data_IF_899637336101
#
_entry.id   IF_899637336101
#
_cell.length_a   1.000
_cell.length_b   1.000
_cell.length_c   1.000
_cell.angle_alpha   90.00
_cell.angle_beta   90.00
_cell.angle_gamma   90.00
#
_symmetry.space_group_name_H-M   'P 1'
#
loop_
_entity.id
_entity.type
_entity.pdbx_description
1 polymer ?
#
# COMPACT_ATOMS: atom_id res chain seq x y z
N UNK A 1 -4.08 4.02 25.45
CA UNK A 1 -2.99 3.89 24.20
C UNK A 1 -3.37 4.58 23.20
N UNK A 2 -2.50 6.02 22.88
CA UNK A 2 -2.11 6.54 21.89
C UNK A 2 -1.52 6.12 20.67
N UNK A 3 -2.69 5.21 19.95
CA UNK A 3 -1.66 4.75 19.25
C UNK A 3 -1.90 5.82 17.93
N UNK A 4 -0.42 6.05 17.48
CA UNK A 4 -0.37 7.28 16.47
C UNK A 4 -0.59 6.45 15.04
N UNK A 5 -1.81 6.57 14.88
CA UNK A 5 -2.42 6.22 13.53
C UNK A 5 -1.53 7.06 12.38
N UNK A 6 -0.50 8.11 12.25
CA UNK A 6 -0.01 8.57 11.35
C UNK A 6 1.37 7.27 10.93
N UNK A 7 1.66 6.56 11.99
CA UNK A 7 2.61 6.27 11.97
C UNK A 7 2.32 4.03 11.43
N UNK A 8 1.22 3.95 11.44
CA UNK A 8 0.95 2.80 10.76
C UNK A 8 1.26 2.79 9.60
N UNK A 9 0.97 3.33 8.49
CA UNK A 9 0.80 3.36 7.18
C UNK A 9 1.31 4.68 6.24
N UNK A 10 2.89 3.93 6.40
CA UNK A 10 4.03 5.37 5.57
C UNK A 10 4.21 4.95 4.02
N UNK A 11 4.14 5.58 3.17
CA UNK A 11 4.75 5.27 2.05
C UNK A 11 5.79 6.36 1.47
N UNK A 12 6.70 5.93 0.27
CA UNK A 12 7.21 6.79 -0.23
C UNK A 12 7.27 6.45 -2.14
N UNK A 13 7.51 7.38 -2.73
CA UNK A 13 7.25 6.95 -4.35
C UNK A 13 8.02 8.24 -4.93
N UNK A 14 9.13 7.16 -5.87
CA UNK A 14 9.49 8.58 -7.11
C UNK A 14 9.49 8.24 -8.44
N UNK A 15 8.55 9.04 -8.82
CA UNK A 15 8.57 8.52 -10.47
C UNK A 15 8.13 10.11 -11.17
N UNK A 16 7.29 9.62 -12.37
CA UNK A 16 7.07 10.42 -13.58
C UNK A 16 5.75 10.72 -13.54
N UNK A 17 4.75 11.63 -13.57
CA UNK A 17 3.47 12.24 -13.79
C UNK A 17 3.27 11.32 -15.96
N UNK A 18 2.17 11.14 -15.28
CA UNK A 18 2.23 10.75 -16.86
C UNK A 18 0.22 10.09 -17.02
N UNK A 19 -0.51 11.41 -16.38
CA UNK A 19 -1.97 11.35 -16.39
C UNK A 19 -1.48 12.66 -16.23
N UNK A 20 -3.23 13.65 -17.17
CA UNK A 20 -3.49 14.89 -16.56
C UNK A 20 -4.40 14.54 -14.82
N UNK A 21 -4.89 15.82 -13.89
CA UNK A 21 -5.20 15.41 -12.88
C UNK A 21 -6.70 15.11 -13.26
N UNK A 22 -7.33 14.55 -12.82
CA UNK A 22 -9.29 14.64 -13.03
C UNK A 22 -9.43 14.86 -11.66
N UNK A 23 -10.26 15.49 -11.17
CA UNK A 23 -11.60 16.03 -10.08
C UNK A 23 -11.78 14.56 -9.47
N UNK A 24 -11.71 14.22 -8.26
CA UNK A 24 -12.02 13.34 -7.38
C UNK A 24 -13.52 13.44 -6.82
N UNK A 25 -13.04 14.17 -5.74
CA UNK A 25 -14.03 14.72 -4.56
C UNK A 25 -13.45 16.01 -3.80
N UNK A 26 -15.34 16.34 -3.09
CA UNK A 26 -14.37 17.34 -1.86
C UNK A 26 -15.19 17.21 -0.61
N UNK A 27 -14.30 17.30 0.29
CA UNK A 27 -14.63 16.95 1.70
C UNK A 27 -14.29 18.70 2.22
N UNK A 28 -15.05 19.34 3.13
CA UNK A 28 -15.29 20.48 3.90
C UNK A 28 -14.89 21.66 2.99
N UNK A 29 -15.15 21.47 1.83
CA UNK A 29 -14.86 22.72 0.83
C UNK A 29 -13.15 22.69 0.16
N UNK A 30 -12.66 21.52 0.95
CA UNK A 30 -11.33 21.18 0.33
C UNK A 30 -11.31 20.01 -0.76
N UNK A 31 -10.83 20.07 -2.56
CA UNK A 31 -10.85 19.39 -3.51
C UNK A 31 -9.66 18.67 -3.74
N UNK A 32 -10.01 17.73 -3.74
CA UNK A 32 -9.42 16.39 -4.13
C UNK A 32 -9.12 16.09 -6.03
N UNK A 33 -7.66 15.90 -6.55
CA UNK A 33 -7.26 15.35 -7.27
C UNK A 33 -6.96 14.01 -7.67
N UNK A 34 -7.37 12.94 -8.55
CA UNK A 34 -6.64 12.21 -8.96
C UNK A 34 -5.67 12.35 -10.10
N UNK A 35 -4.14 11.98 -10.25
CA UNK A 35 -3.08 11.87 -11.07
C UNK A 35 -2.42 10.59 -10.97
N UNK A 36 -1.76 9.85 -12.33
CA UNK A 36 -1.40 8.74 -12.53
C UNK A 36 0.74 9.08 -12.21
N UNK A 37 0.72 8.17 -11.31
CA UNK A 37 2.49 8.08 -11.31
C UNK A 37 3.02 6.60 -11.90
N UNK A 38 3.88 6.70 -13.14
CA UNK A 38 5.30 5.85 -13.50
C UNK A 38 6.00 5.55 -12.72
N UNK A 39 6.21 4.49 -11.45
CA UNK A 39 7.30 4.39 -11.00
C UNK A 39 8.07 2.91 -11.50
N UNK A 40 9.45 3.25 -12.12
CA UNK A 40 10.22 1.99 -12.77
C UNK A 40 11.00 0.97 -11.00
N UNK A 41 10.21 0.29 -11.40
CA UNK A 41 10.90 -1.11 -10.39
C UNK A 41 12.27 -1.60 -11.00
N UNK A 42 13.60 -1.93 -9.92
CA UNK A 42 14.76 -2.89 -10.37
C UNK A 42 14.75 -3.64 -11.38
N UNK A 43 13.68 -4.38 -11.62
CA UNK A 43 13.69 -4.83 -12.71
C UNK A 43 13.43 -4.28 -14.55
N UNK A 44 13.28 -3.26 -14.50
CA UNK A 44 12.70 -2.15 -15.43
C UNK A 44 11.16 -2.38 -15.92
N UNK A 45 10.42 -3.02 -14.94
CA UNK A 45 8.99 -2.93 -15.08
C UNK A 45 8.47 -2.10 -14.14
N UNK A 46 7.27 -1.40 -14.93
CA UNK A 46 6.68 -0.03 -14.89
C UNK A 46 5.73 -0.38 -13.71
N UNK A 47 5.08 0.48 -13.01
CA UNK A 47 4.04 0.58 -12.36
C UNK A 47 3.30 1.69 -12.61
N UNK A 48 2.05 1.74 -12.84
CA UNK A 48 1.32 2.89 -12.65
C UNK A 48 0.34 3.52 -11.69
N UNK A 49 0.28 3.89 -10.76
CA UNK A 49 0.15 4.25 -9.16
C UNK A 49 -0.65 5.68 -9.05
N UNK A 50 -1.75 5.41 -8.88
CA UNK A 50 -2.66 6.47 -8.49
C UNK A 50 -2.35 7.36 -7.60
N UNK A 51 -2.20 8.53 -7.64
CA UNK A 51 -2.16 9.13 -6.82
C UNK A 51 -3.42 10.08 -6.11
N UNK A 52 -3.96 10.28 -5.49
CA UNK A 52 -4.73 10.81 -4.46
C UNK A 52 -4.66 12.56 -3.98
N UNK A 53 -4.56 13.54 -4.74
CA UNK A 53 -3.90 14.52 -3.91
C UNK A 53 -4.97 15.68 -3.50
N UNK A 54 -4.29 16.42 -2.45
CA UNK A 54 -5.36 18.27 -1.92
C UNK A 54 -4.71 19.19 -2.88
N UNK A 55 -5.58 19.49 -3.41
CA UNK A 55 -5.69 21.33 -3.76
C UNK A 55 -4.41 21.85 -3.58
N UNK A 56 -4.58 22.20 -2.11
CA UNK A 56 -3.29 22.58 -1.15
C UNK A 56 -2.69 22.32 -1.57
N UNK A 57 -1.70 20.81 -1.54
CA UNK A 57 -0.53 20.46 -2.25
C UNK A 57 0.04 21.36 -3.86
N UNK A 58 -1.46 20.98 -4.31
CA UNK A 58 -0.88 21.67 -5.67
C UNK A 58 -0.86 23.44 -5.97
N UNK A 59 -0.66 23.81 -4.47
CA UNK A 59 -0.73 25.43 -4.69
C UNK A 59 0.60 26.25 -5.25
N UNK A 60 1.56 25.64 -5.75
CA UNK A 60 2.94 25.62 -5.60
C UNK A 60 3.61 24.86 -6.58
N UNK A 61 2.87 23.73 -7.13
CA UNK A 61 3.24 22.30 -7.86
C UNK A 61 2.46 22.58 -9.02
N UNK A 62 2.47 22.94 -10.48
CA UNK A 62 2.35 22.39 -11.95
C UNK A 62 2.62 21.14 -11.78
N UNK A 63 1.58 20.15 -12.02
CA UNK A 63 1.52 18.63 -12.05
C UNK A 63 1.64 18.89 -13.75
N UNK A 64 2.69 18.15 -14.53
CA UNK A 64 2.90 18.10 -16.14
C UNK A 64 3.32 16.79 -16.39
N UNK A 65 3.28 16.38 -17.74
CA UNK A 65 3.22 15.05 -18.04
C UNK A 65 4.41 15.10 -17.96
N UNK A 66 5.41 13.69 -17.21
CA UNK A 66 6.90 13.39 -17.64
C UNK A 66 7.36 14.40 -16.69
N UNK A 67 7.15 15.21 -15.96
CA UNK A 67 7.76 15.74 -14.44
C UNK A 67 7.82 14.43 -13.39
N UNK A 68 9.14 14.55 -13.10
CA UNK A 68 9.63 13.90 -11.69
C UNK A 68 9.17 14.54 -10.49
N UNK A 69 8.57 13.76 -9.78
CA UNK A 69 7.65 13.76 -8.15
C UNK A 69 8.47 12.62 -7.18
N UNK A 70 8.79 13.42 -6.13
CA UNK A 70 8.32 12.12 -4.97
C UNK A 70 7.39 12.64 -4.07
N UNK A 71 6.49 11.55 -3.58
CA UNK A 71 5.18 11.46 -3.37
C UNK A 71 5.77 11.00 -2.13
N UNK A 72 5.10 11.67 -0.83
CA UNK A 72 5.02 11.06 0.39
C UNK A 72 3.72 10.91 0.99
N UNK A 73 3.06 10.02 1.88
CA UNK A 73 1.43 9.63 2.10
C UNK A 73 1.30 7.96 2.33
N UNK A 74 0.59 7.69 2.35
CA UNK A 74 -0.59 6.70 2.83
C UNK A 74 -1.23 5.90 1.95
N UNK A 75 -1.00 4.69 1.68
CA UNK A 75 -1.56 3.71 0.67
C UNK A 75 -3.07 3.15 1.15
N UNK A 76 -3.87 4.01 1.17
CA UNK A 76 -5.21 3.68 1.30
C UNK A 76 -6.35 3.23 0.56
N UNK A 77 -7.15 2.41 0.99
CA UNK A 77 -8.41 1.90 0.23
C UNK A 77 -9.94 2.79 0.34
N UNK A 78 -10.73 2.48 -0.31
CA UNK A 78 -12.31 2.78 0.05
C UNK A 78 -12.77 2.01 -0.98
N UNK A 79 -14.23 1.94 -0.58
CA UNK A 79 -15.70 0.94 -1.68
C UNK A 79 -16.08 2.16 -2.64
N UNK A 80 -15.66 1.85 -4.00
CA UNK A 80 -16.78 2.64 -4.93
C UNK A 80 -18.04 1.69 -5.00
N UNK A 81 -19.41 2.01 -4.88
CA UNK A 81 -20.63 1.79 -5.03
C UNK A 81 -21.61 2.18 -6.08
N UNK A 82 -20.45 1.98 -7.40
CA UNK A 82 -20.93 2.03 -8.64
C UNK A 82 -22.05 0.52 -8.80
N UNK A 83 -23.03 1.27 -9.88
CA UNK A 83 -23.90 -0.09 -10.29
C UNK A 83 -24.26 -1.37 -9.50
N UNK A 84 -24.52 -1.05 -8.59
CA UNK A 84 -24.83 -2.37 -7.25
C UNK A 84 -23.36 -3.31 -7.08
N UNK A 85 -22.41 -2.43 -7.35
CA UNK A 85 -21.42 -3.35 -7.15
C UNK A 85 -20.26 -2.85 -6.57
N UNK A 86 -19.87 -3.61 -5.81
CA UNK A 86 -18.60 -2.80 -4.39
C UNK A 86 -17.24 -3.16 -5.38
N UNK A 87 -16.56 -2.35 -5.16
CA UNK A 87 -15.21 -2.64 -5.60
C UNK A 87 -14.05 -2.30 -4.87
N UNK A 88 -13.43 -2.28 -4.59
CA UNK A 88 -12.38 -2.10 -3.48
C UNK A 88 -11.29 -1.12 -4.52
N UNK A 89 -11.19 0.17 -4.34
CA UNK A 89 -9.97 1.12 -4.83
C UNK A 89 -9.21 1.63 -3.92
N UNK A 90 -8.02 1.55 -4.37
CA UNK A 90 -6.71 2.07 -3.92
C UNK A 90 -6.17 2.78 -4.67
N UNK A 91 -5.34 3.71 -3.35
CA UNK A 91 -4.65 4.94 -4.35
C UNK A 91 -3.50 5.06 -2.87
N UNK A 92 -2.68 5.96 -3.59
CA UNK A 92 -1.79 6.57 -2.75
C UNK A 92 -2.66 7.95 -2.76
N UNK A 93 -2.44 8.32 -1.04
CA UNK A 93 -3.37 9.70 -0.23
C UNK A 93 -2.07 10.46 0.18
N UNK A 94 -1.59 11.50 -0.90
CA UNK A 94 -0.66 12.29 -0.80
C UNK A 94 -0.37 12.92 0.15
N UNK A 95 0.92 13.03 1.05
CA UNK A 95 0.53 14.03 2.49
C UNK A 95 1.53 15.21 2.20
N UNK A 96 2.57 14.97 1.51
CA UNK A 96 3.95 15.76 0.70
C UNK A 96 4.08 15.75 -0.54
N UNK A 97 4.28 16.48 -1.94
CA UNK A 97 4.76 15.99 -3.18
C UNK A 97 6.02 16.95 -3.22
N UNK A 98 6.75 16.35 -3.40
CA UNK A 98 8.25 17.63 -3.86
C UNK A 98 8.47 17.23 -5.19
N UNK A 99 8.83 18.22 -6.49
CA UNK A 99 9.63 18.16 -7.68
C UNK A 99 10.85 17.44 -7.44
N UNK A 100 11.20 16.67 -8.25
CA UNK A 100 12.46 16.41 -7.93
C UNK A 100 13.15 16.93 -9.55
N UNK A 101 14.53 17.25 -9.33
CA UNK A 101 14.97 18.08 -10.32
C UNK A 101 16.23 16.74 -11.04
N UNK A 102 15.97 16.77 -12.47
CA UNK A 102 17.05 15.92 -13.19
C UNK A 102 18.36 15.65 -13.24
N UNK A 103 18.61 16.92 -12.29
CA UNK A 103 20.27 16.83 -12.30
C UNK A 103 21.31 16.32 -10.65
N UNK A 104 19.90 15.64 -10.29
CA UNK A 104 20.53 14.73 -9.23
C UNK A 104 20.78 13.67 -9.77
N UNK A 105 22.36 13.12 -9.76
CA UNK A 105 22.47 12.07 -10.51
C UNK A 105 21.38 10.87 -10.17
N UNK A 106 21.02 10.18 -10.67
CA UNK A 106 19.91 8.51 -10.61
C UNK A 106 21.33 8.07 -8.97
N UNK A 107 20.88 8.13 -8.08
CA UNK A 107 21.92 7.54 -7.36
C UNK A 107 20.75 6.22 -7.54
N UNK A 108 21.89 5.09 -8.12
CA UNK A 108 20.83 4.07 -7.97
C UNK A 108 20.52 2.89 -6.96
N UNK A 109 20.93 3.83 -5.95
CA UNK A 109 20.16 3.12 -4.16
C UNK A 109 19.47 4.04 -3.88
N UNK A 110 18.85 4.68 -4.63
CA UNK A 110 17.41 5.60 -4.29
C UNK A 110 16.56 5.09 -4.32
N UNK A 111 15.67 4.30 -3.37
CA UNK A 111 14.49 3.89 -2.79
C UNK A 111 13.29 4.58 -3.66
N UNK A 112 12.65 4.08 -5.04
CA UNK A 112 12.02 4.44 -5.73
C UNK A 112 10.26 4.34 -5.53
N UNK A 113 10.12 3.33 -4.69
CA UNK A 113 8.76 2.76 -4.04
C UNK A 113 8.94 1.99 -2.51
N UNK A 114 9.17 2.69 -1.41
CA UNK A 114 8.46 1.83 -0.41
C UNK A 114 7.37 1.99 0.12
N UNK A 115 6.89 1.00 1.16
CA UNK A 115 5.92 0.85 2.11
C UNK A 115 5.66 0.05 3.06
N UNK A 116 5.50 1.13 4.37
CA UNK A 116 5.31 0.22 5.88
C UNK A 116 4.24 0.06 6.19
N UNK A 117 3.38 -0.61 6.63
CA UNK A 117 2.69 -0.80 6.87
C UNK A 117 2.22 -1.70 8.48
N UNK A 118 1.14 -1.10 9.32
CA UNK A 118 1.45 -1.87 10.75
C UNK A 118 -0.25 -2.21 10.39
N UNK A 119 -0.93 -3.52 10.36
CA UNK A 119 -2.14 -3.88 10.32
C UNK A 119 -2.08 -5.36 10.53
N UNK A 120 -3.46 -5.81 10.81
CA UNK A 120 -4.12 -7.05 11.40
C UNK A 120 -4.39 -7.79 9.74
N UNK A 121 -4.33 -9.01 10.11
CA UNK A 121 -4.58 -10.36 9.17
C UNK A 121 -5.70 -10.29 9.73
N UNK A 122 -6.83 -9.70 8.26
CA UNK A 122 -8.50 -9.70 8.39
C UNK A 122 -8.72 -10.89 7.54
N UNK A 123 -8.04 -12.40 6.81
CA UNK A 123 -8.00 -13.63 6.52
C UNK A 123 -7.09 -14.21 6.43
N UNK A 124 -7.82 -15.73 6.64
CA UNK A 124 -6.86 -16.43 6.65
C UNK A 124 -5.68 -16.51 5.38
N UNK A 125 -4.49 -16.16 5.27
CA UNK A 125 -3.50 -16.16 3.91
C UNK A 125 -3.89 -17.47 3.24
N UNK A 126 -3.73 -17.10 1.84
CA UNK A 126 -3.99 -18.22 1.27
C UNK A 126 -2.35 -18.21 0.10
N UNK A 127 -2.33 -19.70 1.07
CA UNK A 127 -0.88 -19.86 0.76
C UNK A 127 -1.13 -20.74 -0.71
N UNK A 128 0.26 -20.60 -1.71
CA UNK A 128 0.10 -21.22 -3.30
C UNK A 128 1.33 -21.24 -3.62
N UNK A 129 1.53 -22.31 -4.64
CA UNK A 129 2.75 -22.39 -5.46
C UNK A 129 2.14 -22.16 -7.38
N UNK A 130 2.45 -21.37 -7.66
CA UNK A 130 2.62 -20.79 -8.97
C UNK A 130 3.00 -21.54 -9.90
N UNK A 131 3.09 -21.87 -11.19
CA UNK A 131 2.87 -23.00 -12.37
C UNK A 131 4.94 -23.11 -12.43
N UNK A 132 5.62 -22.25 -11.86
CA UNK A 132 6.99 -22.62 -12.13
C UNK A 132 7.72 -22.85 -10.60
N UNK A 133 6.27 -23.01 -9.95
CA UNK A 133 6.96 -23.82 -8.48
C UNK A 133 7.45 -22.37 -7.31
N UNK A 134 7.20 -21.10 -7.57
CA UNK A 134 7.54 -19.99 -6.48
C UNK A 134 6.29 -19.90 -5.62
N UNK A 135 6.79 -19.99 -4.56
CA UNK A 135 5.56 -20.14 -3.42
C UNK A 135 5.18 -18.57 -3.14
N UNK A 136 4.05 -18.59 -2.68
CA UNK A 136 3.73 -16.90 -2.73
C UNK A 136 2.61 -17.26 -1.24
N UNK A 137 1.78 -16.20 -0.88
CA UNK A 137 0.81 -16.24 -0.23
C UNK A 137 0.29 -15.12 -0.28
N UNK A 138 -1.20 -15.06 -0.16
CA UNK A 138 -1.92 -13.79 -1.00
C UNK A 138 -2.73 -13.43 0.99
N UNK A 139 -2.81 -12.04 1.61
CA UNK A 139 -2.66 -11.62 2.66
C UNK A 139 -3.66 -10.19 2.01
N UNK A 140 -4.45 -10.19 3.18
CA UNK A 140 -5.70 -9.29 3.48
C UNK A 140 -5.42 -8.71 4.78
N UNK A 141 -4.48 -6.94 4.70
CA UNK A 141 -4.00 -6.38 5.77
C UNK A 141 -5.62 -5.32 6.05
N UNK A 142 -5.96 -5.21 7.35
CA UNK A 142 -6.84 -4.20 7.59
C UNK A 142 -5.69 -3.04 8.30
N UNK A 143 -5.16 -2.50 7.72
CA UNK A 143 -4.92 -0.70 8.60
C UNK A 143 -5.73 0.03 9.27
N UNK A 144 -5.20 0.53 10.23
CA UNK A 144 -6.21 1.14 11.56
C UNK A 144 -6.00 2.50 10.68
N UNK A 145 -7.00 3.65 10.56
CA UNK A 145 -7.48 4.72 11.04
C UNK A 145 -8.00 5.47 12.09
N UNK A 146 -8.04 6.76 11.85
CA UNK A 146 -8.65 7.73 12.92
C UNK A 146 -9.99 7.21 12.86
N UNK A 147 -11.00 7.81 13.45
CA UNK A 147 -12.45 7.74 13.57
C UNK A 147 -12.89 6.06 13.09
N UNK A 148 -12.34 4.82 13.90
CA UNK A 148 -12.86 3.52 13.76
C UNK A 148 -12.76 3.38 12.48
N UNK A 149 -11.98 3.47 11.32
CA UNK A 149 -11.58 3.23 9.79
C UNK A 149 -10.91 2.47 9.58
N UNK A 150 -10.87 1.52 8.83
CA UNK A 150 -9.73 0.75 7.97
C UNK A 150 -9.40 0.87 6.69
N UNK A 151 -8.41 0.28 6.36
CA UNK A 151 -8.00 0.61 4.89
C UNK A 151 -7.76 -1.47 5.22
N UNK A 152 -8.02 -1.77 3.93
CA UNK A 152 -7.99 -3.31 3.72
C UNK A 152 -7.10 -3.30 2.35
N UNK A 153 -5.48 -3.72 3.01
CA UNK A 153 -4.20 -3.54 1.72
C UNK A 153 -4.58 -5.11 1.67
N UNK A 154 -4.36 -5.49 -0.05
CA UNK A 154 -4.10 -6.93 -0.67
C UNK A 154 -3.00 -6.22 -0.74
N UNK A 155 -2.24 -7.62 -0.10
CA UNK A 155 -0.83 -7.84 -0.11
C UNK A 155 -0.26 -9.07 -0.14
N UNK A 156 0.97 -9.68 -0.88
CA UNK A 156 1.55 -11.05 -1.27
C UNK A 156 2.84 -10.89 -0.73
N UNK A 157 2.84 -11.99 -0.73
CA UNK A 157 4.20 -12.31 0.39
C UNK A 157 5.12 -13.67 -0.58
N UNK A 158 6.59 -13.21 -0.66
CA UNK A 158 7.21 -15.10 -1.45
C UNK A 158 7.78 -15.55 -1.04
N UNK A 159 7.78 -16.97 -1.05
CA UNK A 159 9.19 -17.69 -0.85
C UNK A 159 8.91 -17.83 0.73
N UNK A 160 9.98 -17.39 1.48
CA UNK A 160 10.34 -17.46 2.94
C UNK A 160 9.09 -16.70 3.75
N UNK A 161 8.81 -16.04 3.15
CA UNK A 161 7.56 -15.10 3.82
C UNK A 161 6.43 -15.17 3.34
N UNK A 162 6.00 -16.15 2.36
CA UNK A 162 4.63 -16.65 2.16
C UNK A 162 4.64 -18.00 2.95
N UNK A 163 5.92 -19.09 3.31
CA UNK A 163 6.13 -19.72 4.04
C UNK A 163 5.60 -19.16 5.98
N UNK A 164 6.12 -18.59 5.99
CA UNK A 164 5.82 -17.54 7.28
C UNK A 164 4.23 -17.01 7.59
N UNK A 165 3.68 -16.70 7.05
CA UNK A 165 2.43 -16.09 6.66
C UNK A 165 1.74 -17.55 6.28
N UNK A 166 1.89 -18.60 5.95
CA UNK A 166 0.99 -20.17 5.68
C UNK A 166 -0.35 -20.44 7.28
N UNK A 167 0.59 -19.93 8.41
CA UNK A 167 0.07 -20.44 9.41
C UNK A 167 -0.22 -19.37 10.32
N UNK A 168 -0.38 -18.09 10.02
CA UNK A 168 -1.11 -16.93 10.60
C UNK A 168 -2.45 -17.12 10.68
N UNK A 169 -2.87 -16.75 12.05
CA UNK A 169 -4.10 -16.28 12.55
C UNK A 169 -5.25 -15.19 12.09
N UNK A 170 -6.02 -14.70 12.07
CA UNK A 170 -7.12 -13.65 11.48
C UNK A 170 -6.69 -13.17 12.75
N UNK A 171 -6.34 -11.63 13.21
CA UNK A 171 -6.52 -10.65 14.09
C UNK A 171 -4.88 -11.13 14.45
N UNK A 172 -3.85 -11.51 13.85
CA UNK A 172 -2.04 -11.40 14.21
C UNK A 172 -2.28 -10.09 13.33
N UNK A 173 -1.38 -9.22 14.55
CA UNK A 173 -1.00 -7.79 14.29
C UNK A 173 0.60 -8.04 13.57
N UNK A 174 0.83 -7.86 12.11
CA UNK A 174 2.33 -7.35 11.91
C UNK A 174 2.71 -6.17 11.31
N UNK A 175 3.86 -5.78 11.27
CA UNK A 175 4.53 -5.18 10.63
C UNK A 175 4.91 -5.39 9.60
N UNK A 176 4.77 -5.03 8.31
CA UNK A 176 5.40 -5.51 7.14
C UNK A 176 6.06 -4.01 5.99
N UNK A 177 7.15 -4.41 5.64
CA UNK A 177 7.66 -3.51 4.26
C UNK A 177 7.93 -4.04 3.09
N UNK A 178 7.71 -3.24 2.09
CA UNK A 178 7.50 -3.67 0.71
C UNK A 178 7.63 -2.17 -0.52
N UNK A 179 6.86 -2.67 -0.89
CA UNK A 179 6.80 -1.76 -2.03
C UNK A 179 5.17 -2.10 -3.09
N UNK A 180 4.59 -0.79 -2.87
CA UNK A 180 3.32 -1.13 -3.76
C UNK A 180 3.40 -1.36 -5.28
N UNK A 181 2.45 -2.61 -5.67
CA UNK A 181 2.88 -2.43 -7.02
C UNK A 181 1.33 -2.81 -7.90
N UNK A 182 1.36 -2.75 -9.39
CA UNK A 182 0.25 -2.35 -10.20
C UNK A 182 0.36 -4.33 -11.12
N UNK A 183 -0.87 -5.09 -10.99
CA UNK A 183 -0.99 -6.41 -12.07
C UNK A 183 -2.06 -6.34 -12.93
N UNK A 184 -1.62 -6.33 -13.62
CA UNK A 184 -3.20 -6.43 -14.76
C UNK A 184 -3.69 -8.29 -14.81
N UNK A 185 -4.97 -8.16 -14.66
CA UNK A 185 -5.77 -9.31 -14.52
C UNK A 185 -6.84 -9.47 -16.01
N UNK A 186 -7.14 -10.44 -15.64
CA UNK A 186 -8.65 -10.61 -16.60
C UNK A 186 -9.94 -10.88 -16.11
N UNK A 187 -10.86 -10.20 -15.81
CA UNK A 187 -12.18 -10.52 -15.63
C UNK A 187 -12.75 -10.90 -16.56
N UNK A 188 -13.42 -12.33 -16.50
CA UNK A 188 -14.77 -12.63 -17.39
C UNK A 188 -15.62 -12.82 -16.63
N UNK A 189 -16.92 -12.09 -17.56
CA UNK A 189 -18.42 -11.95 -17.33
C UNK A 189 -18.82 -12.95 -17.60
N UNK A 190 -20.54 -12.97 -16.58
CA UNK A 190 -21.05 -14.10 -17.06
C UNK A 190 -21.93 -14.58 -18.82
N UNK A 191 -21.55 -13.28 -19.52
CA UNK A 191 -21.66 -13.09 -20.88
C UNK A 191 -20.97 -13.24 -21.97
N UNK A 192 -20.06 -14.04 -20.89
CA UNK A 192 -18.47 -14.36 -21.89
C UNK A 192 -17.41 -13.14 -22.26
N UNK A 193 -17.71 -11.91 -21.80
CA UNK A 193 -16.99 -10.74 -22.22
C UNK A 193 -15.95 -11.05 -21.32
N UNK A 194 -14.51 -10.50 -22.00
CA UNK A 194 -13.50 -10.42 -21.12
C UNK A 194 -12.89 -8.89 -20.74
N UNK A 195 -12.62 -8.43 -19.77
CA UNK A 195 -12.12 -7.11 -19.40
C UNK A 195 -10.74 -7.31 -19.01
N UNK A 196 -9.79 -6.61 -18.92
CA UNK A 196 -8.59 -6.18 -18.26
C UNK A 196 -8.94 -5.24 -17.42
N UNK A 197 -8.06 -5.84 -16.28
CA UNK A 197 -8.41 -4.55 -14.75
C UNK A 197 -6.88 -4.86 -14.31
N UNK A 198 -7.05 -3.42 -13.69
CA UNK A 198 -5.42 -3.41 -13.18
C UNK A 198 -5.93 -3.88 -11.48
N UNK A 199 -5.11 -4.80 -10.57
CA UNK A 199 -5.04 -4.91 -9.07
C UNK A 199 -3.94 -4.15 -8.50
N UNK A 200 -3.69 -3.36 -7.34
CA UNK A 200 -2.61 -2.46 -6.78
C UNK A 200 -2.80 -3.43 -5.44
N UNK A 201 -1.52 -3.70 -5.29
CA UNK A 201 -0.91 -4.58 -3.97
C UNK A 201 0.06 -4.20 -3.53
N UNK A 202 0.63 -4.54 -2.05
CA UNK A 202 2.14 -4.45 -1.36
C UNK A 202 2.75 -5.95 -1.65
N UNK A 203 3.70 -5.38 -2.39
CA UNK A 203 4.60 -6.98 -2.43
C UNK A 203 5.42 -6.67 -1.47
N UNK A 204 5.61 -7.88 -0.43
CA UNK A 204 5.94 -7.55 0.80
C UNK A 204 7.69 -8.33 0.50
N UNK A 205 8.98 -7.29 0.93
CA UNK A 205 9.74 -7.61 0.86
C UNK A 205 10.33 -8.47 2.51
N UNK A 206 9.79 -7.77 3.68
CA UNK A 206 9.84 -8.37 4.68
C UNK A 206 8.45 -8.09 6.16
N UNK A 207 8.38 -9.23 6.69
CA UNK A 207 7.33 -9.27 8.06
C UNK A 207 7.27 -9.66 8.92
N UNK A 208 7.38 -8.80 10.11
CA UNK A 208 7.27 -9.21 11.54
C UNK A 208 6.50 -9.45 12.81
N UNK A 209 5.86 -9.89 13.34
CA UNK A 209 4.76 -10.13 14.23
C UNK A 209 4.83 -9.62 15.17
N UNK A 210 4.01 -8.16 16.27
CA UNK A 210 4.38 -6.82 16.95
C UNK A 210 3.82 -7.70 18.25
N UNK A 211 2.66 -8.05 17.82
CA UNK A 211 1.91 -8.14 19.15
C UNK A 211 2.46 -9.06 20.41
N UNK A 212 3.92 -9.79 20.29
CA UNK A 212 4.43 -10.72 21.36
C UNK A 212 5.54 -9.67 21.95
N UNK A 213 5.67 -8.34 21.97
CA UNK A 213 6.54 -7.86 22.82
C UNK A 213 5.83 -7.23 24.45
N UNK A 214 4.80 -7.22 24.01
CA UNK A 214 3.88 -6.93 25.46
C UNK A 214 3.90 -8.15 26.08
N UNK A 215 3.37 -9.12 26.28
CA UNK A 215 3.69 -10.58 26.64
C UNK A 215 4.82 -10.95 27.10
N UNK A 216 5.87 -10.30 26.87
CA UNK A 216 7.19 -10.81 27.31
C UNK A 216 7.84 -9.39 28.28
N UNK A 217 7.28 -9.06 28.18
CA UNK A 217 7.52 -7.60 29.74
C UNK A 217 6.70 -8.51 30.94
N UNK A 218 5.34 -8.27 30.43
CA UNK A 218 4.49 -8.99 31.82
C UNK A 218 4.94 -10.07 32.49
N UNK A 219 5.47 -11.29 31.57
CA UNK A 219 5.66 -12.66 32.31
C UNK A 219 7.42 -11.96 33.09
N UNK A 220 7.82 -10.96 32.18
CA UNK A 220 9.36 -10.89 33.02
C UNK A 220 9.16 -9.76 34.58
N UNK A 221 8.12 -8.96 34.74
CA UNK A 221 7.82 -8.30 35.78
C UNK A 221 7.19 -8.93 36.96
N UNK A 222 6.58 -10.31 36.40
CA UNK A 222 6.47 -11.70 37.38
C UNK A 222 6.78 -12.32 37.84
N UNK A 223 7.93 -12.49 37.22
CA UNK A 223 9.08 -13.48 37.52
C UNK A 223 10.21 -12.82 38.59
N UNK A 224 10.70 -11.20 38.62
CA UNK A 224 11.10 -10.47 39.93
C UNK A 224 10.36 -9.90 41.01
N UNK A 225 9.03 -10.35 41.10
CA UNK A 225 7.98 -9.77 42.62
C UNK A 225 8.05 -11.36 43.08
N UNK A 226 8.34 -12.72 43.39
CA UNK A 226 8.49 -13.99 43.42
C UNK A 226 9.94 -14.40 43.87
N UNK A 227 11.08 -13.76 44.50
CA UNK A 227 12.29 -13.74 45.47
C UNK A 227 12.24 -12.55 46.64
#
# INVERSE_FOLDING_TARGET
MNTNYSENNHLVLIGKVVSDKSYSHEIYGEKFYVFDLEVVRLSSTVDIIPITVSERLLTNIELEIGKKLRVEGQFRSYNNYENERNRLILTVFAKEIVPVEESEEENANEVTNEVVLIGYICKKPIYRQTPFGREIADILLAVNRAYNKSDYIPSIAWGRNARFCQNMEVGTEVKITGRVQSRNYEKKHEDGTVETRVAYEVSIASMEITNNEEENEEENVNQEEVV
#
